data_IF_399427202439
#
_entry.id   IF_399427202439
#
_cell.length_a   1.000
_cell.length_b   1.000
_cell.length_c   1.000
_cell.angle_alpha   90.00
_cell.angle_beta   90.00
_cell.angle_gamma   90.00
#
_symmetry.space_group_name_H-M   'P 1'
#
loop_
_entity.id
_entity.type
_entity.pdbx_description
1 polymer ?
#
# COMPACT_ATOMS: atom_id res chain seq x y z
N UNK A 1 21.64 4.85 -15.55
CA UNK A 1 21.40 4.09 -16.74
C UNK A 1 19.80 3.72 -16.93
N UNK A 2 18.96 4.64 -17.73
CA UNK A 2 17.81 4.28 -17.66
C UNK A 2 17.49 2.74 -18.56
N UNK A 3 16.84 2.09 -16.96
CA UNK A 3 16.42 0.99 -17.17
C UNK A 3 14.90 1.02 -18.14
N UNK A 4 15.09 0.48 -19.11
CA UNK A 4 14.10 0.68 -19.91
C UNK A 4 13.23 -1.64 -19.91
N UNK A 5 12.09 -1.32 -19.46
CA UNK A 5 11.06 -3.11 -18.66
C UNK A 5 10.26 -2.73 -19.87
N UNK A 6 9.98 -4.01 -20.43
CA UNK A 6 8.28 -4.57 -21.11
C UNK A 6 8.10 -5.49 -20.27
N UNK A 7 6.43 -5.66 -20.54
CA UNK A 7 6.16 -6.49 -19.47
C UNK A 7 5.00 -7.41 -20.54
N UNK A 8 4.82 -8.11 -20.61
CA UNK A 8 3.71 -8.66 -21.63
C UNK A 8 3.39 -9.52 -21.08
N UNK A 9 1.50 -9.61 -20.49
CA UNK A 9 0.87 -10.43 -20.16
C UNK A 9 -0.64 -10.37 -20.78
N UNK A 10 -1.15 -11.03 -20.04
CA UNK A 10 -2.89 -10.36 -20.37
C UNK A 10 -3.38 -9.20 -19.65
N UNK A 11 -4.94 -8.50 -20.36
CA UNK A 11 -5.03 -6.94 -19.66
C UNK A 11 -6.21 -8.39 -19.20
N UNK A 12 -6.21 -8.00 -17.41
CA UNK A 12 -7.58 -8.24 -16.66
C UNK A 12 -8.87 -7.91 -17.03
N UNK A 13 -9.21 -7.01 -18.20
CA UNK A 13 -10.28 -6.95 -17.65
C UNK A 13 -10.97 -7.55 -19.48
N UNK A 14 -9.92 -7.19 -20.51
CA UNK A 14 -10.16 -8.03 -21.48
C UNK A 14 -9.96 -9.26 -21.92
N UNK A 15 -8.96 -9.55 -20.92
CA UNK A 15 -8.23 -11.67 -21.58
C UNK A 15 -7.16 -11.35 -22.90
N UNK A 16 -7.25 -9.78 -23.04
CA UNK A 16 -6.53 -9.79 -24.41
C UNK A 16 -4.96 -9.72 -23.94
N UNK A 17 -4.13 -10.37 -24.92
CA UNK A 17 -2.48 -10.08 -24.90
C UNK A 17 -2.02 -8.49 -24.72
N UNK A 18 -1.28 -8.15 -23.48
CA UNK A 18 -1.04 -6.52 -23.91
C UNK A 18 0.53 -6.70 -23.64
N UNK A 19 1.26 -5.63 -23.95
CA UNK A 19 2.49 -5.01 -23.76
C UNK A 19 2.30 -4.02 -22.97
N UNK A 20 3.30 -3.45 -21.92
CA UNK A 20 3.49 -2.83 -21.12
C UNK A 20 5.09 -2.00 -20.68
N UNK A 21 5.52 -0.93 -21.29
CA UNK A 21 6.48 -0.22 -21.20
C UNK A 21 6.65 0.97 -20.35
N UNK A 22 7.59 0.38 -19.71
CA UNK A 22 8.18 1.18 -18.52
C UNK A 22 9.56 2.17 -18.54
N UNK A 23 9.57 3.07 -18.47
CA UNK A 23 10.47 4.27 -18.54
C UNK A 23 10.59 4.45 -17.11
N UNK A 24 12.05 4.43 -16.50
CA UNK A 24 12.36 5.06 -15.32
C UNK A 24 11.08 4.93 -14.34
N UNK A 25 10.80 3.71 -14.35
CA UNK A 25 9.63 3.64 -13.37
C UNK A 25 8.19 3.86 -13.54
N UNK A 26 7.84 4.26 -14.58
CA UNK A 26 6.83 5.02 -15.37
C UNK A 26 6.46 4.20 -16.49
N UNK A 27 5.12 3.56 -16.26
CA UNK A 27 4.45 3.64 -17.85
C UNK A 27 4.45 4.05 -18.73
N UNK A 28 5.21 4.00 -19.51
CA UNK A 28 5.00 4.84 -21.06
C UNK A 28 4.43 4.50 -22.45
N UNK A 29 4.15 2.82 -22.48
CA UNK A 29 2.81 2.67 -23.36
C UNK A 29 2.55 1.54 -22.88
N UNK A 30 1.11 1.25 -23.35
CA UNK A 30 0.23 -0.38 -22.95
C UNK A 30 0.29 -0.53 -24.50
N UNK A 31 -0.03 -1.53 -25.58
CA UNK A 31 -0.04 -2.19 -27.03
C UNK A 31 -1.00 -3.07 -26.89
N UNK A 32 -2.02 -3.46 -27.26
CA UNK A 32 -2.47 -4.78 -27.75
C UNK A 32 -1.37 -5.54 -28.78
N UNK A 33 -1.42 -6.67 -28.03
CA UNK A 33 -0.27 -7.83 -29.16
C UNK A 33 -1.57 -8.23 -29.98
N UNK A 34 -0.60 -8.50 -31.39
CA UNK A 34 -1.27 -9.45 -31.96
C UNK A 34 -1.06 -11.10 -31.38
N UNK A 35 -2.06 -12.35 -31.95
CA UNK A 35 -2.19 -13.60 -31.89
C UNK A 35 -2.34 -13.70 -30.30
N UNK A 36 -2.24 -15.49 -29.75
CA UNK A 36 -2.10 -15.68 -28.56
C UNK A 36 -0.94 -15.56 -27.92
N UNK A 37 -0.83 -14.73 -26.75
CA UNK A 37 -0.34 -15.41 -25.81
C UNK A 37 -0.01 -16.36 -24.63
N UNK A 38 0.85 -17.36 -24.34
CA UNK A 38 1.33 -18.59 -23.98
C UNK A 38 1.18 -18.36 -22.11
N UNK A 39 0.54 -17.73 -21.32
CA UNK A 39 0.75 -17.04 -20.14
C UNK A 39 -0.15 -17.11 -19.56
N UNK A 40 -0.15 -17.51 -17.85
CA UNK A 40 -1.47 -16.80 -17.27
C UNK A 40 -1.25 -16.23 -16.37
N UNK A 41 -0.20 -14.62 -16.89
CA UNK A 41 -0.26 -14.12 -15.56
C UNK A 41 -0.89 -12.80 -15.98
N UNK A 42 -1.30 -11.88 -15.18
CA UNK A 42 -2.15 -10.26 -15.88
C UNK A 42 -1.76 -9.56 -15.53
N UNK A 43 -2.27 -8.50 -16.17
CA UNK A 43 -1.45 -7.53 -15.84
C UNK A 43 -2.44 -6.71 -14.95
N UNK A 44 -2.95 -5.73 -14.07
CA UNK A 44 -4.05 -4.87 -13.39
C UNK A 44 -3.35 -3.97 -12.56
N UNK A 45 -4.13 -2.76 -12.48
CA UNK A 45 -3.98 -1.81 -11.24
C UNK A 45 -3.42 -2.60 -10.12
N UNK A 46 -2.46 -2.07 -9.54
CA UNK A 46 -2.23 -2.17 -8.45
C UNK A 46 -3.58 -2.56 -6.96
N UNK A 47 -3.62 -3.05 -5.86
CA UNK A 47 -4.49 -2.82 -5.36
C UNK A 47 -4.43 -1.79 -4.04
N UNK A 48 -5.64 -1.57 -3.86
CA UNK A 48 -5.99 0.26 -2.65
C UNK A 48 -6.19 -0.90 -1.12
N UNK A 49 -5.94 -0.47 -0.26
CA UNK A 49 -6.43 -0.81 1.06
C UNK A 49 -6.13 0.27 1.83
N UNK A 50 -7.91 0.72 1.86
CA UNK A 50 -7.75 2.20 2.01
C UNK A 50 -8.07 2.00 4.29
N UNK A 51 -7.84 0.64 4.93
CA UNK A 51 -7.85 0.68 6.21
C UNK A 51 -7.36 -0.30 6.53
N UNK A 52 -5.85 -0.08 7.06
CA UNK A 52 -4.83 -1.26 7.55
C UNK A 52 -4.55 -1.17 9.13
N UNK A 53 -4.72 -1.81 9.85
CA UNK A 53 -4.63 -1.63 11.25
C UNK A 53 -3.38 -2.23 11.52
N UNK A 54 -2.65 -3.51 10.87
CA UNK A 54 -1.65 -4.01 10.73
C UNK A 54 -1.68 -5.44 10.17
N UNK A 55 -0.41 -5.91 9.82
CA UNK A 55 -0.46 -7.30 8.91
C UNK A 55 0.77 -7.94 9.35
N UNK A 56 0.43 -9.37 9.81
CA UNK A 56 1.81 -10.09 9.63
C UNK A 56 3.03 -10.10 11.18
N UNK A 57 2.07 -10.01 11.97
CA UNK A 57 2.00 -9.38 12.85
C UNK A 57 3.16 -7.97 13.35
N UNK A 58 3.00 -6.84 12.69
CA UNK A 58 3.26 -5.53 12.75
C UNK A 58 1.64 -5.03 12.90
N UNK A 59 1.73 -4.36 14.05
CA UNK A 59 0.72 -3.68 14.32
C UNK A 59 1.24 -1.99 14.29
N UNK A 60 0.05 -1.18 13.63
CA UNK A 60 0.30 0.48 13.35
C UNK A 60 0.28 0.54 14.39
N UNK A 61 -0.84 0.43 15.28
CA UNK A 61 -1.07 0.88 16.80
C UNK A 61 0.14 0.62 17.88
N UNK A 62 0.34 -0.54 18.14
CA UNK A 62 1.92 -0.79 18.66
C UNK A 62 2.88 0.65 19.27
N UNK A 63 3.07 0.81 20.68
CA UNK A 63 3.52 2.09 21.24
C UNK A 63 5.43 1.65 20.74
N UNK A 64 5.64 0.17 20.58
CA UNK A 64 6.79 -0.12 20.25
C UNK A 64 7.02 -0.29 18.61
N UNK A 65 6.35 0.41 17.65
CA UNK A 65 5.89 0.01 16.23
C UNK A 65 7.43 1.44 15.88
N UNK A 66 8.70 0.36 14.97
CA UNK A 66 9.39 0.94 14.44
C UNK A 66 9.34 1.39 13.28
N UNK A 67 10.26 2.39 12.39
CA UNK A 67 10.59 2.87 11.13
C UNK A 67 10.55 1.46 10.32
N UNK A 68 11.65 0.97 10.99
CA UNK A 68 11.84 -0.61 9.78
C UNK A 68 10.72 -1.73 10.04
N UNK A 69 9.76 -1.54 11.00
CA UNK A 69 8.55 -2.30 10.78
C UNK A 69 7.54 -2.16 9.29
N UNK A 70 7.35 -0.47 9.72
CA UNK A 70 6.83 0.19 8.70
C UNK A 70 7.26 -0.41 7.31
N UNK A 71 8.20 0.02 6.89
CA UNK A 71 9.25 -0.54 5.60
C UNK A 71 8.86 -2.11 5.33
N UNK A 72 8.87 -2.74 6.02
CA UNK A 72 8.91 -4.13 5.93
C UNK A 72 7.51 -4.74 5.70
N UNK A 73 6.51 -4.23 6.35
CA UNK A 73 4.91 -4.33 5.97
C UNK A 73 4.87 -3.79 4.68
N UNK A 74 5.47 -2.43 4.46
CA UNK A 74 4.93 -2.22 2.32
C UNK A 74 5.54 -2.90 1.76
N UNK A 75 6.93 -3.87 1.91
CA UNK A 75 7.12 -4.98 1.28
C UNK A 75 6.35 -5.96 1.05
N UNK A 76 5.83 -6.55 2.72
CA UNK A 76 4.95 -7.98 2.43
C UNK A 76 3.70 -6.91 1.37
N UNK A 77 3.10 -6.04 1.71
CA UNK A 77 1.55 -6.07 0.91
C UNK A 77 2.32 -5.77 -0.68
N UNK A 78 3.35 -5.20 -1.12
CA UNK A 78 3.62 -5.08 -2.46
C UNK A 78 3.55 -6.44 -2.70
N UNK A 79 4.49 -7.46 -1.95
CA UNK A 79 4.23 -9.27 -2.32
C UNK A 79 2.89 -9.69 -2.70
N UNK A 80 1.94 -8.87 -2.01
CA UNK A 80 0.70 -9.20 -2.09
C UNK A 80 -0.35 -8.19 -3.39
N UNK A 81 0.44 -7.71 -3.91
CA UNK A 81 -0.31 -6.87 -4.91
C UNK A 81 -0.86 -5.33 -4.36
N UNK A 82 -1.02 -5.46 -3.23
CA UNK A 82 -1.16 -4.27 -2.85
C UNK A 82 0.12 -3.29 -2.99
N UNK A 83 -0.36 -2.07 -3.67
CA UNK A 83 1.01 -1.01 -4.18
C UNK A 83 0.29 0.12 -3.32
N UNK A 84 -0.96 0.33 -2.85
CA UNK A 84 -1.13 1.50 -2.21
C UNK A 84 -1.88 1.15 -0.64
N UNK A 85 -1.52 1.65 0.21
CA UNK A 85 -2.78 1.39 1.44
C UNK A 85 -2.39 2.36 2.59
N UNK A 86 -3.26 2.56 3.60
CA UNK A 86 -3.74 3.86 4.69
C UNK A 86 -3.54 2.79 6.01
N UNK A 87 -2.17 3.25 6.60
CA UNK A 87 -2.25 2.53 8.15
C UNK A 87 -3.00 3.45 8.66
N UNK A 88 -3.73 2.91 9.44
CA UNK A 88 -5.00 2.85 10.72
C UNK A 88 -4.24 3.15 11.87
N UNK A 89 -4.09 4.90 12.59
CA UNK A 89 -4.23 5.01 13.75
C UNK A 89 -5.36 4.98 14.60
N UNK A 90 -5.52 3.74 15.49
CA UNK A 90 -6.61 3.81 15.92
C UNK A 90 -7.42 5.05 17.27
N UNK A 91 -8.27 5.14 18.42
CA UNK A 91 -8.32 6.07 19.27
C UNK A 91 -6.87 5.87 20.24
N UNK A 92 -6.37 6.56 20.88
CA UNK A 92 -5.62 6.13 21.97
C UNK A 92 -5.50 8.15 22.55
N UNK A 93 -4.52 7.93 23.70
CA UNK A 93 -3.90 9.44 24.28
C UNK A 93 -3.21 10.26 22.97
N UNK A 94 -3.52 11.22 23.06
CA UNK A 94 -2.90 12.60 22.28
C UNK A 94 -0.83 11.88 21.99
N UNK A 95 -0.35 11.72 22.72
CA UNK A 95 0.71 11.40 22.83
C UNK A 95 1.23 10.13 21.93
N UNK A 96 0.12 9.05 22.67
CA UNK A 96 0.44 7.85 21.46
C UNK A 96 0.38 7.67 20.40
N UNK A 97 -0.69 8.54 19.87
CA UNK A 97 -1.39 9.07 18.41
C UNK A 97 -0.32 9.85 17.82
N UNK A 98 0.76 10.78 18.21
CA UNK A 98 1.88 11.32 17.91
C UNK A 98 2.95 11.14 17.95
N UNK A 99 3.18 9.85 18.73
CA UNK A 99 4.34 9.16 18.08
C UNK A 99 3.76 8.14 17.13
N UNK A 100 2.99 7.57 17.25
CA UNK A 100 2.61 6.70 16.14
C UNK A 100 2.72 7.30 14.51
N UNK A 101 1.98 8.66 14.29
CA UNK A 101 1.92 9.60 13.34
C UNK A 101 3.02 9.68 12.87
N UNK A 102 4.22 10.74 13.61
CA UNK A 102 5.53 10.61 13.63
C UNK A 102 6.54 9.34 12.79
N UNK A 103 6.36 7.97 14.05
CA UNK A 103 6.86 7.11 13.32
C UNK A 103 6.65 6.43 11.78
N UNK A 104 5.48 6.57 11.49
CA UNK A 104 5.03 6.60 10.43
C UNK A 104 5.58 7.39 9.35
N UNK A 105 5.40 8.80 9.52
CA UNK A 105 5.90 10.16 8.70
C UNK A 105 7.46 10.02 8.41
N UNK A 106 8.14 9.76 9.41
CA UNK A 106 9.57 9.30 9.70
C UNK A 106 9.71 8.23 8.98
N UNK A 107 9.19 7.19 8.90
CA UNK A 107 9.21 6.07 7.89
C UNK A 107 9.01 6.53 6.26
N UNK A 108 8.41 7.05 6.27
CA UNK A 108 7.81 8.06 4.47
C UNK A 108 8.96 8.86 3.59
N UNK A 109 9.89 9.67 4.81
CA UNK A 109 10.86 10.23 4.70
C UNK A 109 11.86 9.50 4.15
N UNK A 110 12.28 8.88 5.39
CA UNK A 110 13.28 7.92 4.87
C UNK A 110 13.35 6.99 3.80
N UNK A 111 12.53 6.52 2.63
CA UNK A 111 12.85 5.85 2.24
C UNK A 111 11.31 6.00 0.50
N UNK A 112 11.53 6.61 -0.15
CA UNK A 112 10.65 6.56 -1.09
C UNK A 112 9.97 5.36 -1.78
N UNK A 113 10.04 4.70 -1.64
CA UNK A 113 9.41 3.37 -1.63
C UNK A 113 8.24 2.98 -0.58
N UNK A 114 8.55 3.54 0.55
CA UNK A 114 7.39 3.81 1.04
C UNK A 114 6.25 4.82 1.57
N UNK A 115 7.03 5.77 1.22
CA UNK A 115 6.45 6.90 0.73
C UNK A 115 5.24 6.75 -0.31
N UNK A 116 6.00 6.08 -1.18
CA UNK A 116 5.00 6.35 -2.86
C UNK A 116 3.93 4.60 -2.80
N UNK A 117 4.16 3.71 -1.47
CA UNK A 117 2.84 2.81 -0.90
C UNK A 117 1.71 3.76 -0.11
N UNK A 118 2.42 4.83 0.99
CA UNK A 118 1.13 5.04 1.75
C UNK A 118 0.77 6.46 1.76
N UNK A 119 -0.63 6.15 1.01
CA UNK A 119 -1.51 7.08 0.29
C UNK A 119 -1.71 7.94 1.60
N UNK A 120 -1.60 8.02 2.55
CA UNK A 120 -2.02 8.94 3.66
C UNK A 120 -1.77 8.20 5.04
N UNK A 121 -2.18 8.51 6.02
CA UNK A 121 -3.11 8.02 7.46
C UNK A 121 -4.21 7.78 7.75
N UNK A 122 -4.66 6.71 7.82
CA UNK A 122 -6.28 6.80 8.61
C UNK A 122 -6.09 7.21 10.06
N UNK A 123 -6.67 7.65 10.55
CA UNK A 123 -6.92 8.30 11.67
C UNK A 123 -8.00 8.07 12.15
N UNK A 124 -8.95 6.71 12.77
CA UNK A 124 -9.93 6.03 13.40
C UNK A 124 -10.16 6.77 15.09
N UNK A 125 -10.88 8.04 15.04
CA UNK A 125 -11.24 8.55 16.79
C UNK A 125 -10.36 9.90 16.33
N UNK A 126 -9.84 10.49 17.09
CA UNK A 126 -10.13 10.08 18.30
C UNK A 126 -11.65 10.70 19.19
N UNK A 127 -12.50 10.94 18.69
CA UNK A 127 -13.49 11.39 18.90
C UNK A 127 -14.60 10.91 19.09
N UNK A 128 -14.77 10.20 20.17
CA UNK A 128 -16.00 8.55 19.91
C UNK A 128 -16.89 9.02 21.04
N UNK A 129 -17.97 7.95 20.96
CA UNK A 129 -19.05 8.55 21.87
C UNK A 129 -18.31 7.61 23.05
N UNK A 130 -18.73 8.09 24.47
CA UNK A 130 -18.72 7.12 25.23
C UNK A 130 -19.95 6.41 25.56
N UNK A 131 -20.51 6.33 24.78
CA UNK A 131 -21.93 5.67 25.25
C UNK A 131 -21.65 4.04 24.39
N UNK A 132 -22.04 3.26 24.99
CA UNK A 132 -22.06 1.80 24.44
C UNK A 132 -22.67 1.40 23.02
N UNK A 133 -22.42 0.59 22.08
CA UNK A 133 -22.62 0.74 21.09
C UNK A 133 -22.03 1.62 19.63
N UNK A 134 -22.23 3.29 19.81
CA UNK A 134 -21.91 4.01 19.11
C UNK A 134 -20.38 3.67 19.46
N UNK A 135 -19.43 3.91 20.42
CA UNK A 135 -18.32 3.54 20.87
C UNK A 135 -17.98 2.39 20.30
N UNK A 136 -18.19 0.99 19.34
CA UNK A 136 -17.85 -0.01 19.60
C UNK A 136 -16.63 -0.66 19.97
N UNK A 137 -15.57 -0.63 19.67
CA UNK A 137 -14.43 -1.87 20.21
C UNK A 137 -13.51 -0.68 20.73
N UNK A 138 -13.54 0.85 20.89
CA UNK A 138 -12.95 2.26 21.21
C UNK A 138 -13.28 2.14 22.56
#
# INVERSE_FOLDING_TARGET
MSKNKTFKALDYRTNKPISVDVENGKICAISELRGTLDTNYFIAPGLVDLQINGFKGIDFNSLDLKITDVHEICNILLEKGITSFYPTVITNSSEAIELLLTTISTACNNSKKTDACIGGIHLEGPFISFQDGPRGAH
#
